data_IF_233725177385
#
_entry.id   IF_233725177385
#
_cell.length_a   1.000
_cell.length_b   1.000
_cell.length_c   1.000
_cell.angle_alpha   90.00
_cell.angle_beta   90.00
_cell.angle_gamma   90.00
#
_symmetry.space_group_name_H-M   'P 1'
#
loop_
_entity.id
_entity.type
_entity.pdbx_description
1 polymer ?
#
# COMPACT_ATOMS: atom_id res chain seq x y z
N UNK A 1 -22.36 -0.45 11.91
CA UNK A 1 -21.27 0.29 11.72
C UNK A 1 -20.01 -0.36 12.56
N UNK A 2 -19.80 -1.27 12.12
CA UNK A 2 -18.68 -2.09 12.59
C UNK A 2 -16.98 -1.30 13.57
N UNK A 3 -16.95 -0.95 12.08
CA UNK A 3 -15.46 0.01 12.58
C UNK A 3 -15.80 1.40 11.94
N UNK A 4 -15.86 2.65 12.65
CA UNK A 4 -15.82 3.55 12.58
C UNK A 4 -14.62 4.52 11.60
N UNK A 5 -13.68 3.55 11.53
CA UNK A 5 -12.03 3.86 10.91
C UNK A 5 -12.03 3.07 9.96
N UNK A 6 -11.43 3.51 8.67
CA UNK A 6 -10.95 2.39 7.86
C UNK A 6 -9.61 3.22 7.24
N UNK A 7 -8.92 2.48 7.73
CA UNK A 7 -7.15 3.16 6.77
C UNK A 7 -7.01 2.01 5.40
N UNK A 8 -6.44 2.40 4.60
CA UNK A 8 -5.99 1.75 3.53
C UNK A 8 -4.79 1.70 2.97
N UNK A 9 -3.90 0.80 2.70
CA UNK A 9 -2.75 1.07 1.80
C UNK A 9 -3.39 1.52 0.20
N UNK A 10 -1.99 2.30 -0.39
CA UNK A 10 -2.64 2.50 -1.80
C UNK A 10 -2.11 1.62 -2.93
N UNK A 11 -1.03 0.98 -2.84
CA UNK A 11 -0.76 0.73 -4.34
C UNK A 11 -0.89 -0.99 -3.72
N UNK A 12 -1.69 -1.22 -5.19
CA UNK A 12 -2.19 -2.37 -5.19
C UNK A 12 -3.58 -3.24 -4.42
N UNK A 13 -4.11 -1.72 -3.71
CA UNK A 13 -5.27 -1.94 -2.62
C UNK A 13 -6.28 -0.82 -3.30
N UNK A 14 -6.38 0.41 -3.51
CA UNK A 14 -6.83 1.76 -3.93
C UNK A 14 -6.19 1.58 -5.32
N UNK A 15 -5.06 1.50 -6.46
CA UNK A 15 -4.65 1.83 -7.20
C UNK A 15 -4.06 0.24 -7.82
N UNK A 16 -3.91 0.11 -9.11
CA UNK A 16 -3.52 -0.76 -9.80
C UNK A 16 -2.17 -0.22 -10.44
N UNK A 17 -1.22 -0.30 -9.52
CA UNK A 17 0.10 0.59 -9.31
C UNK A 17 0.84 -1.37 -9.90
N UNK A 18 0.67 -2.34 -9.43
CA UNK A 18 1.92 -3.51 -9.67
C UNK A 18 2.07 -3.39 -10.83
N UNK A 19 1.91 -3.65 -12.14
CA UNK A 19 3.04 -3.45 -12.99
C UNK A 19 4.06 -1.96 -13.34
N UNK A 20 3.42 -1.03 -12.98
CA UNK A 20 4.28 -0.20 -12.93
C UNK A 20 5.53 -0.46 -11.81
N UNK A 21 5.12 -0.65 -10.81
CA UNK A 21 6.47 -0.75 -9.88
C UNK A 21 7.00 -1.96 -10.24
N UNK A 22 6.64 -3.09 -10.86
CA UNK A 22 7.69 -4.20 -10.82
C UNK A 22 8.14 -4.07 -12.68
N UNK A 23 7.72 -3.65 -12.82
CA UNK A 23 8.57 -2.83 -14.55
C UNK A 23 9.46 -1.69 -14.26
N UNK A 24 9.49 -1.22 -12.77
CA UNK A 24 10.38 -0.10 -12.53
C UNK A 24 11.76 -1.12 -11.73
N UNK A 25 10.94 -1.90 -10.97
CA UNK A 25 12.57 -2.94 -10.30
C UNK A 25 13.07 -3.39 -11.54
N UNK A 26 12.45 -4.43 -12.40
CA UNK A 26 12.89 -4.54 -13.19
C UNK A 26 14.28 -3.54 -14.39
N UNK A 27 13.45 -2.63 -14.29
CA UNK A 27 14.37 -1.95 -15.08
C UNK A 27 15.67 -1.47 -14.35
N UNK A 28 15.47 -1.33 -13.23
CA UNK A 28 16.71 -0.69 -12.28
C UNK A 28 17.57 -1.74 -12.13
N UNK A 29 16.84 -2.79 -11.70
CA UNK A 29 17.87 -3.85 -11.28
C UNK A 29 18.43 -4.53 -12.58
N UNK A 30 17.77 -4.66 -13.82
CA UNK A 30 18.75 -4.88 -15.03
C UNK A 30 19.96 -3.62 -15.60
N UNK A 31 19.38 -2.37 -14.99
CA UNK A 31 20.43 -1.49 -15.75
C UNK A 31 21.06 -1.36 -14.60
N UNK A 32 21.28 -1.40 -13.15
CA UNK A 32 22.60 -1.06 -12.36
C UNK A 32 23.08 -2.60 -12.13
N UNK A 33 22.42 -4.03 -12.01
CA UNK A 33 23.48 -4.77 -11.67
C UNK A 33 23.82 -5.38 -13.11
N UNK A 34 23.21 -5.23 -14.27
CA UNK A 34 23.52 -5.65 -15.42
C UNK A 34 22.68 -7.51 -15.10
N UNK A 35 22.15 -7.60 -14.02
CA UNK A 35 21.42 -9.58 -14.27
C UNK A 35 19.50 -9.30 -13.94
N UNK A 36 19.06 -10.29 -14.60
CA UNK A 36 17.82 -10.42 -14.20
C UNK A 36 17.72 -11.48 -12.84
N UNK A 37 16.42 -10.35 -11.98
CA UNK A 37 16.08 -10.75 -11.34
C UNK A 37 14.68 -11.48 -11.24
N UNK A 38 14.20 -12.20 -10.40
CA UNK A 38 13.02 -13.26 -10.98
C UNK A 38 11.86 -12.52 -10.50
N UNK A 39 10.85 -12.35 -10.83
CA UNK A 39 9.48 -11.13 -10.92
C UNK A 39 8.58 -11.59 -9.26
N UNK A 40 9.51 -12.91 -8.77
CA UNK A 40 8.58 -13.41 -7.47
C UNK A 40 9.50 -12.93 -6.41
N UNK A 41 10.62 -12.39 -6.52
CA UNK A 41 11.86 -11.98 -6.03
C UNK A 41 11.70 -10.44 -5.74
N UNK A 42 11.09 -9.92 -6.94
CA UNK A 42 11.36 -8.22 -6.94
C UNK A 42 9.94 -8.47 -6.22
N UNK A 43 8.64 -8.84 -6.51
CA UNK A 43 7.29 -8.52 -5.81
C UNK A 43 7.11 -9.26 -4.18
N UNK A 44 8.40 -10.03 -3.89
CA UNK A 44 8.59 -10.17 -2.38
C UNK A 44 9.10 -9.00 -1.17
N UNK A 45 9.73 -7.69 -2.20
CA UNK A 45 9.85 -6.57 -1.51
C UNK A 45 9.16 -5.57 -1.63
N UNK A 46 8.13 -5.70 -2.41
CA UNK A 46 6.83 -4.42 -2.55
C UNK A 46 6.05 -4.28 -1.47
N UNK A 47 5.42 -3.38 -0.75
CA UNK A 47 4.72 -3.22 0.04
C UNK A 47 5.24 -2.69 1.47
N UNK A 48 6.25 -2.98 1.62
CA UNK A 48 6.64 -3.01 3.29
C UNK A 48 7.32 -1.69 3.39
N UNK A 49 8.96 -1.84 3.43
CA UNK A 49 9.51 -0.61 3.93
C UNK A 49 9.66 0.26 2.68
N UNK A 50 9.75 1.17 2.71
CA UNK A 50 10.63 2.49 1.85
C UNK A 50 11.39 2.04 0.22
N UNK A 51 11.52 2.67 -0.08
CA UNK A 51 12.27 2.17 -1.70
C UNK A 51 13.53 1.65 -1.05
N UNK A 52 14.75 2.49 -0.21
CA UNK A 52 15.79 2.03 -0.19
C UNK A 52 16.02 1.24 0.32
N UNK A 53 15.36 1.02 1.41
CA UNK A 53 15.16 -1.01 2.14
C UNK A 53 15.11 -2.09 1.10
N UNK A 54 14.13 -1.75 0.52
CA UNK A 54 13.29 -2.33 -0.90
C UNK A 54 14.28 -2.66 -1.74
N UNK A 55 15.30 -1.51 -2.14
CA UNK A 55 16.40 -1.89 -2.59
C UNK A 55 17.84 -2.25 -2.23
N UNK A 56 18.13 -2.26 -1.02
CA UNK A 56 19.20 -2.94 -0.29
C UNK A 56 19.24 -4.44 -0.43
N UNK A 57 18.11 -4.83 -0.22
CA UNK A 57 17.26 -6.53 -0.36
C UNK A 57 18.15 -6.86 -1.91
N UNK A 58 18.41 -5.97 -2.73
CA UNK A 58 19.27 -6.29 -4.39
C UNK A 58 20.44 -6.36 -4.57
N UNK A 59 20.92 -5.21 -3.62
CA UNK A 59 22.13 -5.03 -3.78
C UNK A 59 22.39 -3.68 -2.53
N UNK A 60 23.88 -3.82 -1.55
CA UNK A 60 23.82 -3.07 -0.60
C UNK A 60 24.07 -2.08 -0.74
N UNK A 61 25.37 -1.79 -1.74
CA UNK A 61 26.36 -1.17 -2.15
C UNK A 61 25.82 -0.13 -2.65
N UNK A 62 24.82 -0.53 -4.26
CA UNK A 62 24.49 0.11 -5.07
C UNK A 62 22.99 1.16 -5.07
N UNK A 63 22.55 0.86 -3.42
CA UNK A 63 21.56 1.03 -3.40
C UNK A 63 20.89 2.70 -3.78
N UNK A 64 21.75 3.49 -3.95
CA UNK A 64 21.30 5.20 -4.37
C UNK A 64 21.25 5.10 -5.78
N UNK A 65 22.42 4.30 -6.71
CA UNK A 65 21.97 4.29 -8.04
C UNK A 65 20.66 3.02 -8.10
N UNK A 66 20.25 2.32 -7.99
CA UNK A 66 19.08 1.47 -7.78
C UNK A 66 17.79 2.23 -7.43
N UNK A 67 17.78 2.98 -6.72
CA UNK A 67 16.55 4.39 -6.28
C UNK A 67 16.81 5.11 -7.31
N UNK A 68 17.44 5.67 -7.73
CA UNK A 68 17.49 6.74 -8.51
C UNK A 68 17.25 6.36 -9.83
N UNK A 69 17.83 5.10 -10.54
CA UNK A 69 17.30 4.79 -12.00
C UNK A 69 15.68 4.09 -12.01
N UNK A 70 15.65 3.16 -10.61
CA UNK A 70 13.84 3.14 -10.49
C UNK A 70 13.02 4.42 -10.35
N UNK A 71 13.31 5.07 -9.76
CA UNK A 71 12.69 6.77 -9.79
C UNK A 71 12.57 7.61 -11.19
N UNK A 72 13.84 7.00 -11.91
CA UNK A 72 13.64 7.81 -13.27
C UNK A 72 12.67 7.06 -14.16
N UNK A 73 12.81 5.98 -14.01
CA UNK A 73 11.57 5.03 -14.56
C UNK A 73 10.16 5.06 -14.18
N UNK A 74 9.75 4.71 -12.67
CA UNK A 74 8.57 5.18 -12.48
C UNK A 74 7.51 6.18 -12.38
N UNK A 75 8.72 7.06 -12.23
CA UNK A 75 7.56 8.92 -12.11
C UNK A 75 6.88 8.73 -12.84
N UNK A 76 7.49 8.95 -14.66
CA UNK A 76 6.76 9.03 -15.57
C UNK A 76 5.24 8.33 -15.57
N UNK A 77 5.30 6.61 -15.19
CA UNK A 77 4.60 5.74 -15.66
C UNK A 77 2.96 6.21 -14.89
N UNK A 78 3.29 7.26 -13.77
CA UNK A 78 1.87 7.16 -13.06
C UNK A 78 0.98 8.07 -13.69
N UNK A 79 1.45 8.61 -14.73
CA UNK A 79 0.26 8.89 -15.77
C UNK A 79 -0.36 8.05 -16.37
N UNK A 80 -0.43 6.85 -15.95
CA UNK A 80 -0.74 5.37 -17.13
C UNK A 80 -1.68 4.94 -15.58
N UNK A 81 -2.02 5.70 -14.47
CA UNK A 81 -2.73 5.13 -12.73
C UNK A 81 -4.04 4.83 -13.13
N UNK A 82 -4.51 3.98 -12.61
CA UNK A 82 -6.28 3.76 -12.69
C UNK A 82 -6.29 3.08 -10.78
N UNK A 83 -7.69 3.72 -10.56
CA UNK A 83 -7.96 2.86 -9.21
C UNK A 83 -8.68 1.23 -9.87
N UNK A 84 -8.77 0.88 -8.88
CA UNK A 84 -9.78 -0.38 -9.27
C UNK A 84 -10.95 -0.29 -9.17
N UNK A 85 -11.64 -0.91 -10.26
CA UNK A 85 -13.07 -1.06 -10.65
C UNK A 85 -13.77 -1.60 -9.08
N UNK A 86 -14.61 -0.01 -8.98
CA UNK A 86 -15.49 -0.58 -7.64
C UNK A 86 -14.86 0.30 -6.51
N UNK A 87 -14.02 1.14 -6.36
CA UNK A 87 -12.92 1.24 -5.33
C UNK A 87 -13.55 3.01 -4.53
N UNK A 88 -13.93 3.49 -6.18
CA UNK A 88 -14.71 4.96 -5.63
C UNK A 88 -15.85 4.89 -5.21
N UNK A 89 -17.12 3.74 -5.41
CA UNK A 89 -18.26 3.81 -4.94
C UNK A 89 -17.85 3.03 -3.66
N UNK A 90 -17.26 2.25 -3.14
CA UNK A 90 -16.90 1.75 -1.88
C UNK A 90 -16.59 2.98 -0.82
N UNK A 91 -15.48 3.81 -1.28
CA UNK A 91 -15.23 5.48 -0.51
C UNK A 91 -16.23 5.66 -0.57
N UNK A 92 -16.96 5.87 -1.51
CA UNK A 92 -18.42 7.17 -1.76
C UNK A 92 -19.30 6.25 -0.54
N UNK A 93 -19.29 5.04 -0.38
CA UNK A 93 -20.19 4.54 0.56
C UNK A 93 -19.80 4.68 2.03
N UNK A 94 -18.59 4.90 2.45
CA UNK A 94 -17.81 4.58 3.55
C UNK A 94 -18.16 6.02 4.02
N UNK A 95 -17.92 7.26 2.89
CA UNK A 95 -17.97 9.07 3.68
C UNK A 95 -19.21 9.04 3.90
N UNK A 96 -20.63 8.38 2.96
CA UNK A 96 -21.91 8.78 3.03
C UNK A 96 -22.68 8.26 4.81
N UNK A 97 -21.54 6.90 5.10
CA UNK A 97 -21.75 6.51 6.84
C UNK A 97 -21.07 7.13 7.45
N UNK A 98 -20.54 8.54 6.71
CA UNK A 98 -19.93 9.31 8.49
C UNK A 98 -18.65 8.42 8.71
N UNK A 99 -17.88 7.24 7.88
CA UNK A 99 -16.60 7.08 8.60
C UNK A 99 -15.54 8.08 8.04
N UNK A 100 -14.18 7.59 9.19
CA UNK A 100 -13.09 8.63 9.17
C UNK A 100 -11.97 7.54 8.18
N UNK A 101 -11.95 7.90 7.08
CA UNK A 101 -10.94 7.51 5.86
C UNK A 101 -9.32 7.87 6.17
N UNK A 102 -8.47 6.90 6.35
CA UNK A 102 -6.69 7.48 6.13
C UNK A 102 -6.31 6.68 5.00
N UNK A 103 -4.95 6.75 4.41
CA UNK A 103 -3.81 5.79 3.49
C UNK A 103 -2.72 5.60 4.72
N UNK A 104 -2.53 4.89 4.69
CA UNK A 104 -1.02 4.04 5.21
C UNK A 104 0.10 3.60 4.45
N UNK A 105 0.72 4.13 3.46
CA UNK A 105 1.55 4.12 2.59
C UNK A 105 3.38 3.74 2.77
N UNK A 106 4.24 2.92 1.59
CA UNK A 106 5.25 3.01 1.66
C UNK A 106 5.74 3.91 0.49
N UNK A 107 4.83 4.27 -0.45
CA UNK A 107 4.93 5.52 -1.24
C UNK A 107 5.64 6.72 -0.48
N UNK A 108 6.49 7.94 -0.83
CA UNK A 108 6.66 8.88 -0.23
C UNK A 108 5.85 10.15 -0.99
N UNK A 109 5.87 10.97 -0.09
CA UNK A 109 4.65 11.83 -0.26
C UNK A 109 4.43 12.69 -1.71
N UNK A 110 6.09 12.61 -2.49
CA UNK A 110 5.68 13.24 -4.37
C UNK A 110 5.05 11.92 -4.82
N UNK A 111 4.87 11.06 -4.80
CA UNK A 111 4.62 9.74 -5.92
C UNK A 111 3.17 9.43 -5.00
N UNK A 112 2.54 10.16 -3.90
CA UNK A 112 1.07 10.05 -3.70
C UNK A 112 0.75 11.10 -4.36
N UNK A 113 1.02 12.01 -4.53
CA UNK A 113 1.00 13.89 -5.01
C UNK A 113 0.62 13.10 -6.54
N UNK A 114 1.54 12.17 -7.40
CA UNK A 114 1.34 12.09 -8.57
C UNK A 114 0.66 11.32 -9.00
N UNK A 115 0.14 10.36 -8.07
CA UNK A 115 -1.34 9.46 -8.24
C UNK A 115 -2.11 10.20 -8.07
N UNK A 116 -2.96 11.01 -7.58
CA UNK A 116 -3.79 12.06 -6.77
C UNK A 116 -4.06 13.18 -7.59
N UNK A 117 -2.80 13.28 -8.46
CA UNK A 117 -2.93 14.48 -10.23
C UNK A 117 -3.67 13.68 -10.59
N UNK A 118 -4.28 12.28 -10.93
CA UNK A 118 -4.50 11.74 -12.28
C UNK A 118 -5.74 11.10 -11.79
N UNK A 119 -5.74 10.62 -10.26
CA UNK A 119 -7.00 9.73 -9.75
C UNK A 119 -7.58 10.82 -8.46
N UNK A 120 -8.52 11.50 -8.00
CA UNK A 120 -9.44 12.38 -7.44
C UNK A 120 -9.49 11.66 -5.85
N UNK A 121 -8.58 10.63 -5.72
CA UNK A 121 -9.37 9.81 -4.58
C UNK A 121 -8.67 10.66 -3.25
N UNK A 122 -8.21 11.98 -3.09
CA UNK A 122 -7.37 12.58 -2.04
C UNK A 122 -8.55 12.89 -1.39
N UNK A 123 -10.10 13.51 -1.97
CA UNK A 123 -10.98 14.23 -1.11
C UNK A 123 -10.70 13.28 -0.30
N UNK A 124 -11.26 11.56 -0.52
CA UNK A 124 -11.71 10.51 0.95
C UNK A 124 -11.09 10.43 2.07
N UNK A 125 -9.97 11.25 1.85
CA UNK A 125 -9.37 10.84 3.27
C UNK A 125 -8.41 12.22 3.95
N UNK A 126 -9.24 11.94 5.16
CA UNK A 126 -8.72 13.00 6.11
C UNK A 126 -7.37 12.99 6.26
N UNK A 127 -6.46 12.01 6.28
CA UNK A 127 -4.62 11.72 6.69
C UNK A 127 -4.25 10.44 5.32
N UNK A 128 -2.85 11.13 5.38
CA UNK A 128 -2.21 10.29 4.51
C UNK A 128 -0.69 9.98 5.11
N UNK A 129 -0.51 8.64 5.65
CA UNK A 129 0.97 8.59 6.01
C UNK A 129 1.74 7.86 5.44
N UNK A 130 2.74 8.52 4.37
CA UNK A 130 3.86 8.21 4.00
C UNK A 130 5.13 7.71 4.48
N UNK A 131 5.90 7.10 3.76
CA UNK A 131 7.40 6.26 4.60
C UNK A 131 7.79 7.13 4.98
N UNK A 132 8.01 8.62 4.46
CA UNK A 132 8.84 9.78 5.38
C UNK A 132 7.89 10.35 6.53
N UNK A 133 7.23 9.74 6.74
CA UNK A 133 6.46 10.63 8.47
C UNK A 133 6.65 9.38 9.25
N UNK A 134 7.05 8.16 9.06
CA UNK A 134 7.66 7.56 10.24
C UNK A 134 8.88 6.80 10.43
N UNK A 135 9.18 6.58 11.92
CA UNK A 135 10.82 6.37 11.66
C UNK A 135 11.05 4.54 11.49
N UNK A 136 10.04 3.83 11.93
CA UNK A 136 9.56 2.38 11.05
C UNK A 136 8.65 2.19 10.23
N UNK A 137 9.06 1.45 9.33
CA UNK A 137 7.71 1.19 8.19
C UNK A 137 7.41 -0.32 8.39
N UNK A 138 5.84 -0.43 7.86
CA UNK A 138 5.28 -2.28 7.35
C UNK A 138 6.08 -3.05 7.52
N UNK A 139 6.63 -4.13 8.38
CA UNK A 139 5.42 -4.19 8.83
C UNK A 139 5.17 -3.89 10.65
N UNK A 140 6.12 -2.72 11.01
CA UNK A 140 6.00 -2.25 11.95
C UNK A 140 4.40 -1.32 12.32
N UNK A 141 3.66 -0.93 13.66
CA UNK A 141 2.39 -0.93 13.53
C UNK A 141 2.38 0.80 13.64
N UNK A 142 3.99 1.37 13.68
CA UNK A 142 4.14 2.93 14.02
C UNK A 142 2.85 3.82 12.50
N UNK A 143 3.61 3.47 11.51
CA UNK A 143 2.45 3.81 10.12
C UNK A 143 0.83 3.85 10.70
N UNK A 144 0.38 3.02 11.10
CA UNK A 144 -0.94 2.47 11.37
C UNK A 144 -1.37 3.24 12.61
N UNK A 145 -0.73 3.46 14.04
CA UNK A 145 -1.07 4.21 14.88
C UNK A 145 -0.80 5.54 15.07
N UNK A 146 0.05 6.18 13.67
CA UNK A 146 0.33 7.29 13.38
C UNK A 146 -1.17 7.86 12.94
N UNK A 147 -1.28 7.13 11.83
CA UNK A 147 -2.74 7.54 10.98
C UNK A 147 -4.29 7.50 11.79
N UNK A 148 -4.08 6.37 13.34
CA UNK A 148 -4.80 6.20 13.80
C UNK A 148 -5.15 7.75 15.17
N UNK A 149 -3.65 8.22 15.52
CA UNK A 149 -3.55 9.11 16.39
C UNK A 149 -4.17 10.50 15.46
N UNK A 150 -3.69 10.85 14.21
CA UNK A 150 -4.36 11.79 13.59
C UNK A 150 -5.75 11.91 13.18
N UNK A 151 -6.35 10.69 13.67
CA UNK A 151 -7.85 10.54 13.23
C UNK A 151 -8.23 10.58 14.57
N UNK A 152 -7.93 10.73 15.45
CA UNK A 152 -8.43 10.70 17.33
C UNK A 152 -9.23 9.45 16.98
N UNK A 153 -8.46 8.06 16.81
CA UNK A 153 -9.21 6.69 16.94
C UNK A 153 -8.63 5.94 17.29
N UNK A 154 -8.82 4.93 17.70
CA UNK A 154 -8.31 3.85 18.91
C UNK A 154 -8.71 2.21 18.21
N UNK A 155 -7.76 1.55 17.90
CA UNK A 155 -7.37 0.23 17.41
C UNK A 155 -8.95 -0.52 17.13
N UNK A 156 -9.47 -0.68 18.82
CA UNK A 156 -10.66 -1.62 18.62
C UNK A 156 -11.67 -0.92 17.22
N UNK A 157 -11.47 -0.06 17.10
CA UNK A 157 -12.97 0.95 16.37
C UNK A 157 -12.10 0.79 14.83
N UNK A 158 -10.91 0.70 14.54
CA UNK A 158 -10.59 0.79 13.41
C UNK A 158 -10.06 -0.72 12.26
N UNK A 159 -10.45 -0.52 11.13
CA UNK A 159 -9.38 -2.03 9.99
C UNK A 159 -8.41 -1.05 9.16
N UNK A 160 -7.84 -2.40 9.00
CA UNK A 160 -7.18 -1.79 8.11
C UNK A 160 -6.70 -2.57 6.77
N UNK A 161 -7.04 -2.58 5.42
CA UNK A 161 -7.25 -2.42 4.22
C UNK A 161 -5.97 -2.74 3.23
N UNK A 162 -5.23 -4.06 3.09
CA UNK A 162 -4.33 -3.91 2.13
C UNK A 162 -3.72 -4.65 1.52
N UNK A 163 -3.21 -5.17 0.73
CA UNK A 163 -2.60 -6.22 -0.21
C UNK A 163 -1.53 -7.28 -0.44
N UNK A 164 -0.78 -6.96 1.22
CA UNK A 164 0.71 -7.21 0.86
C UNK A 164 0.51 -8.08 2.60
N UNK A 165 1.45 -8.90 2.51
CA UNK A 165 1.99 -9.62 4.16
C UNK A 165 2.58 -8.20 4.93
N UNK A 166 2.66 -7.24 5.05
CA UNK A 166 3.99 -6.11 5.39
C UNK A 166 2.08 -5.39 6.11
N UNK A 167 1.32 -5.03 4.91
CA UNK A 167 -0.49 -4.34 5.96
C UNK A 167 -0.88 -5.89 7.00
N UNK A 168 -0.76 -6.53 7.07
CA UNK A 168 -1.36 -7.42 8.14
C UNK A 168 -0.74 -7.39 8.89
N UNK A 169 0.91 -7.64 9.11
CA UNK A 169 1.69 -7.29 9.57
C UNK A 169 1.62 -6.12 10.99
N UNK A 170 1.88 -5.21 9.91
CA UNK A 170 1.52 -3.69 10.45
C UNK A 170 -0.44 -3.29 11.36
N UNK A 171 -0.87 -4.16 10.93
CA UNK A 171 -2.30 -4.06 11.10
C UNK A 171 -2.43 -4.47 12.20
N UNK A 172 -2.09 -6.12 12.43
CA UNK A 172 -2.15 -6.55 13.35
C UNK A 172 -1.48 -6.14 14.73
N UNK A 173 -0.15 -5.87 14.35
CA UNK A 173 0.74 -5.35 15.61
C UNK A 173 0.47 -4.13 16.21
N UNK A 174 -0.61 -3.15 15.20
CA UNK A 174 -1.56 -2.10 15.88
C UNK A 174 -2.55 -2.43 16.55
N UNK A 175 -3.11 -3.69 16.33
CA UNK A 175 -4.27 -4.03 17.47
C UNK A 175 -5.98 -3.93 16.63
N UNK A 176 -5.68 -3.49 14.99
CA UNK A 176 -6.84 -3.23 14.45
C UNK A 176 -7.03 -4.84 13.57
N UNK A 177 -8.19 -4.11 13.12
CA UNK A 177 -9.20 -5.33 12.14
C UNK A 177 -8.17 -5.24 10.75
N UNK A 178 -7.85 -6.29 10.56
CA UNK A 178 -6.97 -6.68 9.21
C UNK A 178 -7.84 -7.05 8.24
N UNK A 179 -8.31 -6.78 7.02
CA UNK A 179 -8.75 -7.13 5.60
C UNK A 179 -7.77 -6.90 4.80
N UNK A 180 -6.83 -8.26 3.96
CA UNK A 180 -6.57 -8.58 2.91
C UNK A 180 -7.46 -9.13 1.97
N UNK A 181 -7.11 -7.85 0.70
CA UNK A 181 -7.37 -7.97 -0.44
C UNK A 181 -6.52 -8.79 -1.61
N UNK A 182 -7.12 -9.43 -2.61
CA UNK A 182 -6.42 -10.45 -3.76
C UNK A 182 -6.24 -9.71 -4.96
N UNK A 183 -7.46 -8.57 -5.28
CA UNK A 183 -7.30 -7.93 -6.67
C UNK A 183 -6.27 -7.31 -6.90
N UNK A 184 -4.86 -6.94 -6.01
CA UNK A 184 -3.97 -6.07 -6.44
C UNK A 184 -2.89 -7.14 -6.95
N UNK A 185 -2.88 -8.25 -7.09
CA UNK A 185 -2.04 -9.30 -7.61
C UNK A 185 -0.41 -9.31 -7.41
N UNK A 186 -0.14 -8.31 -6.60
CA UNK A 186 1.24 -8.12 -6.56
C UNK A 186 1.73 -9.79 -5.44
N UNK A 187 0.89 -9.64 -4.30
CA UNK A 187 1.82 -11.26 -3.19
C UNK A 187 -0.02 -12.16 -4.06
N UNK A 188 0.86 -13.65 -4.04
CA UNK A 188 -0.25 -14.44 -4.27
C UNK A 188 -1.15 -14.70 -2.35
N UNK A 189 -2.56 -14.87 -3.18
CA UNK A 189 -3.16 -15.25 -2.30
C UNK A 189 -3.48 -16.03 -1.34
N UNK A 190 -2.29 -17.33 -1.59
CA UNK A 190 -2.05 -18.08 -0.59
C UNK A 190 -1.33 -17.48 0.41
N UNK A 191 -0.55 -16.91 -0.06
CA UNK A 191 0.66 -15.61 0.84
C UNK A 191 -0.42 -14.56 1.97
N UNK A 192 -1.05 -14.05 1.40
CA UNK A 192 -2.31 -13.45 2.06
C UNK A 192 -2.92 -14.09 3.30
N UNK A 193 -3.72 -15.33 2.67
CA UNK A 193 -4.39 -15.84 3.70
C UNK A 193 -3.04 -16.93 4.74
N UNK A 194 -2.13 -16.76 4.79
CA UNK A 194 -1.01 -16.93 5.59
C UNK A 194 -0.30 -16.40 6.27
N UNK A 195 -0.90 -14.70 6.21
CA UNK A 195 -0.62 -13.94 7.42
C UNK A 195 -1.78 -14.11 8.74
N UNK A 196 -2.75 -14.50 8.30
CA UNK A 196 -3.77 -14.87 9.47
C UNK A 196 -4.83 -13.37 9.51
N UNK A 197 -4.53 -12.69 8.49
CA UNK A 197 -5.74 -11.46 8.02
C UNK A 197 -6.95 -11.67 8.74
N UNK A 198 -7.62 -11.01 9.18
CA UNK A 198 -9.08 -11.60 10.22
C UNK A 198 -10.22 -11.61 9.19
N UNK A 199 -9.85 -11.29 7.79
CA UNK A 199 -10.72 -11.51 6.67
C UNK A 199 -9.80 -11.62 5.35
N UNK A 200 -10.19 -11.81 4.15
CA UNK A 200 -9.68 -11.71 3.00
C UNK A 200 -10.31 -11.48 1.71
N UNK A 201 -10.70 -10.76 1.49
CA UNK A 201 -11.92 -10.51 0.05
C UNK A 201 -11.29 -10.38 -1.15
N UNK A 202 -11.86 -10.47 -2.30
CA UNK A 202 -11.61 -10.60 -3.65
C UNK A 202 -12.12 -9.46 -4.61
N UNK A 203 -13.05 -8.88 -4.04
CA UNK A 203 -13.30 -7.63 -5.01
C UNK A 203 -13.63 -6.57 -3.95
N UNK A 204 -13.20 -5.35 -4.48
CA UNK A 204 -13.92 -4.48 -4.10
C UNK A 204 -15.53 -3.94 -2.95
N UNK A 205 -16.00 -4.61 -4.17
CA UNK A 205 -17.60 -4.41 -3.20
C UNK A 205 -17.36 -5.17 -1.68
N UNK A 206 -16.98 -6.49 -1.64
CA UNK A 206 -16.93 -7.71 -0.63
C UNK A 206 -16.57 -6.35 0.95
N UNK A 207 -16.11 -5.44 0.88
CA UNK A 207 -15.61 -4.27 1.49
C UNK A 207 -16.70 -3.99 2.52
N UNK A 208 -17.93 -3.53 2.04
CA UNK A 208 -19.16 -3.26 1.95
C UNK A 208 -19.69 -4.41 3.25
N UNK A 209 -19.39 -5.93 2.32
CA UNK A 209 -19.84 -6.32 3.62
C UNK A 209 -19.18 -6.99 4.92
N UNK A 210 -18.15 -6.76 4.83
CA UNK A 210 -16.94 -6.51 6.00
C UNK A 210 -16.89 -5.66 7.27
N UNK A 211 -16.82 -4.66 6.29
CA UNK A 211 -16.59 -3.44 7.37
C UNK A 211 -17.81 -2.86 7.62
#
# INVERSE_FOLDING_TARGET
MRYRTVLFDLDGTLIDSGEIILSSFRHATNTVLGRRIPDEVLAAAVGGSNIYDQMRAFDEERVDELVRVYREHNEPLHDDLVAFEGIERVLERFEAEGRQLGIVTAKRRKTVDLAFAILPLERYFETVVTSEQTAHHKPHPEPVLTALDRLGSSPGEAAFVGDSPFDMGAGKAAGVFTVAVSWGKIHPVERLRETGADTVVDSPEELLDVL
#
